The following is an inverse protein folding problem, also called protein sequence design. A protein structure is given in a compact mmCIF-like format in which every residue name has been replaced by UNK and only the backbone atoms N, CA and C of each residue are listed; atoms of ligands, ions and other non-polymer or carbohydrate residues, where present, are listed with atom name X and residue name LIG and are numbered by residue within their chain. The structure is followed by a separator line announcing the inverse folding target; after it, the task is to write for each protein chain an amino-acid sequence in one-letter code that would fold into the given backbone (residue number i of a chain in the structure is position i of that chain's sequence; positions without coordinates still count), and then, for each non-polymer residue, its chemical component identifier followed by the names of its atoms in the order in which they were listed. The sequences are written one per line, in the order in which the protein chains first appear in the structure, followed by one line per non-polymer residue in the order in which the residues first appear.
data_IF_693993481432
#
_entry.id   IF_693993481432
#
_cell.length_a   1.000
_cell.length_b   1.000
_cell.length_c   1.000
_cell.angle_alpha   90.00
_cell.angle_beta   90.00
_cell.angle_gamma   90.00
#
_symmetry.space_group_name_H-M   'P 1'
#
loop_
_entity.id
_entity.type
_entity.pdbx_description
1 polymer ?
#
# COMPACT_ATOMS: atom_id res chain seq x y z
N UNK A 1 28.73 12.23 25.50
CA UNK A 1 27.49 12.46 24.46
C UNK A 1 27.16 11.19 24.26
N UNK A 2 25.97 10.48 24.17
CA UNK A 2 25.51 9.54 23.65
C UNK A 2 25.02 9.66 22.20
N UNK A 3 25.73 9.23 21.05
CA UNK A 3 25.16 9.40 19.83
C UNK A 3 23.87 8.19 20.04
N UNK A 4 22.84 8.99 19.76
CA UNK A 4 21.60 8.08 19.44
C UNK A 4 21.65 8.44 17.80
N UNK A 5 22.06 7.29 17.38
CA UNK A 5 21.92 6.57 15.94
C UNK A 5 20.29 6.52 14.91
N UNK A 6 19.67 7.40 14.85
CA UNK A 6 19.02 7.52 14.27
C UNK A 6 18.37 5.96 13.55
N UNK A 7 17.95 5.30 14.39
CA UNK A 7 17.55 3.85 13.00
C UNK A 7 16.89 4.26 12.01
N UNK A 8 17.43 4.31 10.71
CA UNK A 8 16.97 4.39 9.27
C UNK A 8 15.89 3.66 9.57
N UNK A 9 14.92 4.66 8.84
CA UNK A 9 13.25 4.02 8.62
C UNK A 9 13.68 2.71 7.98
N UNK A 10 12.81 1.84 7.94
CA UNK A 10 13.04 0.54 7.11
C UNK A 10 12.72 1.28 5.89
N UNK A 11 13.67 1.16 4.92
CA UNK A 11 13.10 1.58 3.45
C UNK A 11 12.30 0.53 2.84
N UNK A 12 10.71 0.88 2.47
CA UNK A 12 9.86 0.80 1.71
C UNK A 12 10.29 0.37 0.20
N UNK A 13 10.26 -1.33 0.03
CA UNK A 13 10.36 -1.56 -1.29
C UNK A 13 8.90 -1.84 -2.45
N UNK A 14 9.17 -0.87 -3.48
CA UNK A 14 7.86 -1.30 -3.95
C UNK A 14 7.93 -1.89 -5.32
N UNK A 15 6.75 -2.15 -5.86
CA UNK A 15 5.39 -2.07 -5.24
C UNK A 15 5.21 -3.39 -4.01
N UNK A 16 4.04 -2.27 -3.35
CA UNK A 16 3.29 -3.35 -1.81
C UNK A 16 2.06 -2.75 -1.80
N UNK A 17 1.31 -4.59 -1.64
CA UNK A 17 0.45 -4.63 -1.72
C UNK A 17 -0.03 -3.93 0.04
N UNK A 18 -1.23 -3.86 -0.18
CA UNK A 18 -2.21 -4.02 1.16
C UNK A 18 -4.06 -3.79 0.65
N UNK A 19 -4.09 -4.47 1.82
CA UNK A 19 -5.74 -4.87 1.84
C UNK A 19 -6.42 -4.34 2.90
N UNK A 20 -7.43 -3.48 2.59
CA UNK A 20 -8.49 -2.64 4.05
C UNK A 20 -9.13 -4.00 4.64
N UNK A 21 -9.02 -4.26 5.92
CA UNK A 21 -9.93 -5.80 6.80
C UNK A 21 -11.20 -5.85 6.66
N UNK A 22 -11.90 -4.25 6.44
CA UNK A 22 -13.15 -3.86 6.40
C UNK A 22 -13.81 -4.40 4.99
N UNK A 23 -13.30 -3.57 4.44
CA UNK A 23 -13.68 -3.77 2.40
C UNK A 23 -13.15 -4.44 1.75
N UNK A 24 -12.10 -5.51 2.14
CA UNK A 24 -11.44 -6.46 0.93
C UNK A 24 -10.79 -5.58 0.01
N UNK A 25 -10.88 -4.09 -0.30
CA UNK A 25 -10.55 -3.05 -0.95
C UNK A 25 -8.88 -3.53 -0.96
N UNK A 26 -8.57 -4.00 -2.08
CA UNK A 26 -6.31 -3.85 -2.26
C UNK A 26 -5.67 -2.42 -3.18
N UNK A 27 -5.03 -1.81 -2.82
CA UNK A 27 -4.42 -1.21 -2.90
C UNK A 27 -2.55 -1.57 -3.23
N UNK A 28 -1.84 -0.79 -4.56
CA UNK A 28 -1.02 -1.33 -4.92
C UNK A 28 -0.18 -0.22 -4.79
N UNK A 29 0.36 0.18 -4.21
CA UNK A 29 1.60 1.22 -4.03
C UNK A 29 2.52 1.22 -4.83
N UNK A 30 2.66 2.00 -5.72
CA UNK A 30 3.87 2.12 -6.38
C UNK A 30 5.15 2.95 -6.28
N UNK A 31 5.10 3.89 -5.04
CA UNK A 31 5.80 4.82 -4.72
C UNK A 31 5.05 5.21 -3.06
N UNK A 32 5.65 5.99 -2.56
CA UNK A 32 5.08 6.40 -1.28
C UNK A 32 3.83 6.97 -1.12
N UNK A 33 3.42 7.67 -2.18
CA UNK A 33 2.28 8.36 -2.41
C UNK A 33 1.28 7.78 -3.57
N UNK A 34 1.29 7.33 -4.60
CA UNK A 34 0.97 6.90 -5.86
C UNK A 34 0.65 5.20 -5.71
N UNK A 35 -0.68 5.08 -5.82
CA UNK A 35 -1.34 4.05 -5.60
C UNK A 35 -2.36 3.83 -6.65
N UNK A 36 -2.59 2.34 -6.81
CA UNK A 36 -4.15 1.82 -7.95
C UNK A 36 -4.64 0.74 -7.17
N UNK A 37 -6.22 1.25 -7.07
CA UNK A 37 -7.37 1.12 -6.30
C UNK A 37 -7.38 -0.70 -7.45
N UNK A 38 -7.41 -1.70 -6.40
CA UNK A 38 -8.09 -2.63 -7.36
C UNK A 38 -9.02 -3.64 -5.88
N UNK A 39 -10.13 -3.94 -7.05
CA UNK A 39 -11.18 -5.08 -5.84
C UNK A 39 -11.21 -6.04 -6.44
N UNK A 40 -11.55 -7.32 -5.63
CA UNK A 40 -11.87 -8.76 -6.05
C UNK A 40 -12.92 -8.32 -6.39
N UNK A 41 -13.12 -9.23 -7.89
CA UNK A 41 -14.08 -9.62 -8.10
C UNK A 41 -15.45 -8.79 -9.01
N UNK A 42 -15.48 -7.53 -8.57
CA UNK A 42 -16.17 -6.71 -9.22
C UNK A 42 -16.24 -5.69 -9.73
N UNK A 43 -16.32 -4.92 -10.67
CA UNK A 43 -16.25 -4.12 -11.44
C UNK A 43 -16.52 -2.17 -10.39
N UNK A 44 -15.85 -2.15 -9.34
CA UNK A 44 -16.53 -0.74 -8.87
C UNK A 44 -16.14 0.09 -9.83
N UNK A 45 -16.38 1.54 -9.08
CA UNK A 45 -16.45 2.72 -10.03
C UNK A 45 -14.73 3.17 -10.18
N UNK A 46 -14.23 2.65 -9.35
CA UNK A 46 -13.11 2.96 -8.49
C UNK A 46 -11.92 1.94 -8.97
N UNK A 47 -12.21 0.79 -9.34
CA UNK A 47 -11.00 -0.39 -10.01
C UNK A 47 -10.25 0.33 -11.19
N UNK A 48 -9.12 0.13 -10.68
CA UNK A 48 -8.05 0.31 -11.84
C UNK A 48 -7.57 2.25 -11.61
N UNK A 49 -8.12 2.64 -10.86
CA UNK A 49 -7.91 4.13 -10.82
C UNK A 49 -6.53 4.34 -10.44
N UNK A 50 -5.72 5.20 -10.45
CA UNK A 50 -4.92 5.83 -9.56
C UNK A 50 -4.46 7.00 -8.93
N UNK A 51 -4.84 6.58 -7.95
CA UNK A 51 -4.80 8.11 -6.78
C UNK A 51 -3.46 8.14 -6.52
N UNK A 52 -3.28 10.02 -6.24
CA UNK A 52 -1.94 10.82 -5.62
C UNK A 52 -2.54 11.02 -4.14
N UNK A 53 -1.71 10.92 -2.89
CA UNK A 53 -2.06 11.33 -2.05
C UNK A 53 -2.42 10.68 -0.59
N UNK A 54 -2.44 9.07 -1.13
CA UNK A 54 -2.36 8.23 0.06
C UNK A 54 -0.80 7.67 0.50
N UNK A 55 -1.15 7.55 1.53
CA UNK A 55 0.43 7.07 2.35
C UNK A 55 0.41 5.89 2.32
N UNK A 56 1.91 5.25 1.81
CA UNK A 56 1.91 3.87 1.97
C UNK A 56 1.93 3.46 3.30
N UNK A 57 2.43 4.31 4.53
CA UNK A 57 1.86 3.44 6.13
C UNK A 57 0.62 4.04 6.13
N UNK A 58 -0.42 3.36 5.38
CA UNK A 58 -2.00 3.05 6.27
C UNK A 58 -1.63 2.11 7.57
N UNK A 59 -2.57 2.69 8.22
CA UNK A 59 -2.58 1.99 9.72
C UNK A 59 -2.51 0.50 9.52
N UNK A 60 -1.68 -0.04 10.06
CA UNK A 60 -2.16 -1.65 10.43
C UNK A 60 -2.85 -2.29 11.05
N UNK A 61 -3.56 -1.26 11.85
CA UNK A 61 -5.03 -1.55 12.67
C UNK A 61 -5.86 -1.81 11.02
N UNK A 62 -6.18 -0.67 10.13
CA UNK A 62 -7.07 -1.16 9.24
C UNK A 62 -6.22 -1.93 7.95
N UNK A 63 -5.43 -1.81 7.57
CA UNK A 63 -4.77 -2.42 6.57
C UNK A 63 -3.64 -3.24 6.69
N UNK A 64 -4.06 -4.84 6.05
CA UNK A 64 -3.33 -5.75 5.76
C UNK A 64 -2.28 -6.27 5.11
N UNK A 65 -1.02 -6.21 5.59
CA UNK A 65 0.15 -6.66 4.29
C UNK A 65 0.31 -7.47 3.25
N UNK A 66 -0.18 -7.25 2.12
CA UNK A 66 -0.53 -8.45 1.03
C UNK A 66 0.49 -9.42 0.18
N UNK A 67 0.85 -9.89 -0.08
CA UNK A 67 2.04 -10.82 -1.31
C UNK A 67 1.70 -10.41 -2.76
N UNK A 68 2.22 -9.56 -3.64
CA UNK A 68 1.81 -9.40 -4.96
C UNK A 68 2.61 -9.99 -5.92
N UNK A 69 1.96 -10.33 -7.10
CA UNK A 69 3.07 -10.79 -8.26
C UNK A 69 2.28 -10.77 -9.41
N UNK A 70 3.37 -9.70 -10.29
CA UNK A 70 2.39 -8.87 -11.48
C UNK A 70 3.18 -9.70 -12.29
N UNK A 71 2.22 -10.29 -13.47
CA UNK A 71 2.81 -10.71 -14.72
C UNK A 71 2.85 -9.68 -15.58
N UNK A 72 3.39 -10.16 -16.86
CA UNK A 72 3.44 -9.41 -17.79
C UNK A 72 3.50 -10.21 -19.50
#
# INVERSE_FOLDING_TARGET
MIEVTKKAEPEIKYPVGRKCKDSGQVVIFWDEHTCTVVFPGEKQLNAGLTYGGLSSCMDEDEWEPMDIHIYG
#
